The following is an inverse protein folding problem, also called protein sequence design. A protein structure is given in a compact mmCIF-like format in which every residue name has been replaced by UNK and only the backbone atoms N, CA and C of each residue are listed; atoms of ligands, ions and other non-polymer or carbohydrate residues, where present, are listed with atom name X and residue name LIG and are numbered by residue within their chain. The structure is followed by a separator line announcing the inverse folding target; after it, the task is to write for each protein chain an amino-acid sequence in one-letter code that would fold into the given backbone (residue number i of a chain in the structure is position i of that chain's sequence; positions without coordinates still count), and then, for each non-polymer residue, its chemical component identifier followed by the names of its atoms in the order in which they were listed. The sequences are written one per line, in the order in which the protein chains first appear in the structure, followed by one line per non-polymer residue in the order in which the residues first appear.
data_IF_291455714035
#
_entry.id   IF_291455714035
#
_cell.length_a   1.000
_cell.length_b   1.000
_cell.length_c   1.000
_cell.angle_alpha   90.00
_cell.angle_beta   90.00
_cell.angle_gamma   90.00
#
_symmetry.space_group_name_H-M   'P 1'
#
loop_
_entity.id
_entity.type
_entity.pdbx_description
1 polymer ?
#
# COMPACT_ATOMS: atom_id res chain seq x y z
N UNK A 1 18.90 5.81 35.72
CA UNK A 1 18.16 7.02 35.45
C UNK A 1 17.66 6.42 34.12
N UNK A 2 16.58 6.99 33.87
CA UNK A 2 15.55 6.90 33.25
C UNK A 2 15.45 7.58 31.97
N UNK A 3 15.71 7.28 30.77
CA UNK A 3 15.09 7.62 29.13
C UNK A 3 15.28 7.20 28.52
N UNK A 4 13.65 7.47 28.27
CA UNK A 4 12.91 7.31 26.92
C UNK A 4 11.70 7.16 27.34
N UNK A 5 10.89 7.95 27.45
CA UNK A 5 8.96 8.27 27.24
C UNK A 5 8.75 7.34 26.04
N UNK A 6 7.36 6.43 26.32
CA UNK A 6 7.17 5.59 24.95
C UNK A 6 6.07 6.42 23.69
N UNK A 7 6.40 6.92 22.79
CA UNK A 7 5.80 7.00 21.74
C UNK A 7 6.44 7.11 20.39
N UNK A 8 6.70 5.57 20.36
CA UNK A 8 6.21 4.97 19.22
C UNK A 8 4.60 4.90 18.65
N UNK A 9 4.42 5.30 18.49
CA UNK A 9 2.40 5.58 18.10
C UNK A 9 2.80 4.19 16.71
N UNK A 10 3.71 4.08 15.88
CA UNK A 10 3.67 3.00 14.82
C UNK A 10 4.68 1.63 15.36
N UNK A 11 3.94 0.89 15.25
CA UNK A 11 4.93 -0.41 15.46
C UNK A 11 6.13 -0.94 14.90
N UNK A 12 7.22 -1.11 15.53
CA UNK A 12 8.74 -0.96 15.10
C UNK A 12 8.98 -2.68 15.29
N UNK A 13 9.33 -2.98 13.56
CA UNK A 13 9.48 -4.79 13.07
C UNK A 13 10.98 -4.37 12.86
N UNK A 14 11.92 -5.21 13.91
CA UNK A 14 13.25 -5.85 13.39
C UNK A 14 13.37 -7.27 13.47
N UNK A 15 14.06 -7.72 12.65
CA UNK A 15 14.35 -8.93 11.78
C UNK A 15 14.81 -9.18 10.52
N UNK A 16 14.82 -10.35 10.25
CA UNK A 16 14.94 -10.91 8.71
C UNK A 16 13.97 -10.60 7.41
N UNK A 17 14.11 -10.35 6.17
CA UNK A 17 13.07 -10.08 5.23
C UNK A 17 11.60 -10.70 5.53
N UNK A 18 11.91 -12.16 5.23
CA UNK A 18 11.19 -13.04 5.71
C UNK A 18 9.87 -12.78 6.91
N UNK A 19 10.53 -12.47 7.86
CA UNK A 19 9.94 -12.03 9.45
C UNK A 19 9.67 -10.98 8.74
N UNK A 20 9.76 -10.06 8.76
CA UNK A 20 9.19 -8.59 8.53
C UNK A 20 7.76 -9.28 7.29
N UNK A 21 7.94 -9.99 6.13
CA UNK A 21 6.71 -10.24 5.51
C UNK A 21 5.33 -11.35 6.24
N UNK A 22 6.07 -12.05 6.64
CA UNK A 22 5.70 -12.83 7.51
C UNK A 22 4.30 -12.33 8.66
N UNK A 23 5.07 -10.63 9.15
CA UNK A 23 3.93 -10.10 10.02
C UNK A 23 3.32 -8.80 9.14
N UNK A 24 3.77 -8.72 8.22
CA UNK A 24 2.48 -8.21 6.91
C UNK A 24 1.65 -9.12 6.27
N UNK A 25 2.22 -10.30 6.06
CA UNK A 25 0.83 -11.45 5.86
C UNK A 25 0.18 -11.38 6.93
N UNK A 26 0.66 -11.68 8.24
CA UNK A 26 -0.45 -11.90 9.43
C UNK A 26 -1.50 -10.60 9.80
N UNK A 27 -1.12 -9.21 9.49
CA UNK A 27 -1.92 -8.54 9.66
C UNK A 27 -3.22 -8.06 8.87
N UNK A 28 -2.64 -8.30 6.83
CA UNK A 28 -3.25 -8.57 6.24
C UNK A 28 -4.63 -9.78 6.20
N UNK A 29 -3.79 -10.36 6.54
CA UNK A 29 -5.27 -11.78 7.22
C UNK A 29 -5.72 -11.36 8.05
N UNK A 30 -5.34 -11.13 9.07
CA UNK A 30 -5.88 -10.31 9.78
C UNK A 30 -6.91 -9.27 9.86
N UNK A 31 -7.43 -8.78 8.43
CA UNK A 31 -8.06 -7.49 8.65
C UNK A 31 -7.91 -5.90 8.94
N UNK A 32 -5.98 -5.88 9.55
CA UNK A 32 -5.71 -4.54 9.84
C UNK A 32 -5.67 -3.59 9.33
N UNK A 33 -5.20 -3.86 8.11
CA UNK A 33 -5.57 -2.48 7.02
C UNK A 33 -4.66 -3.19 5.75
N UNK A 34 -5.73 -3.10 4.38
CA UNK A 34 -5.34 -2.83 2.48
C UNK A 34 -3.36 -2.27 2.43
N UNK A 35 -3.32 -1.05 3.22
CA UNK A 35 -2.42 -0.58 2.96
C UNK A 35 -1.51 -0.36 4.46
N UNK A 36 0.19 -0.17 4.19
CA UNK A 36 0.99 0.04 5.27
C UNK A 36 1.77 1.60 4.74
N UNK A 37 1.74 2.62 5.84
CA UNK A 37 2.86 3.03 5.59
C UNK A 37 4.32 3.00 6.31
N UNK A 38 5.31 2.58 5.38
CA UNK A 38 6.69 2.17 5.72
C UNK A 38 7.38 3.52 5.96
N UNK A 39 7.93 3.55 7.50
CA UNK A 39 9.04 4.31 8.05
C UNK A 39 9.98 4.24 8.43
N UNK A 40 10.90 4.24 7.55
CA UNK A 40 12.30 3.67 7.76
C UNK A 40 12.77 4.95 8.81
N UNK A 41 14.37 3.84 10.01
CA UNK A 41 14.90 4.69 10.70
C UNK A 41 16.28 5.78 10.37
N UNK A 42 16.73 5.16 9.29
CA UNK A 42 17.76 5.39 8.29
C UNK A 42 17.32 6.33 7.52
N UNK A 43 16.33 6.65 7.12
CA UNK A 43 15.56 7.59 5.70
C UNK A 43 15.65 6.75 4.78
N UNK A 44 16.55 6.75 2.93
CA UNK A 44 15.93 6.33 1.99
C UNK A 44 16.89 5.52 2.34
N UNK A 45 17.87 4.95 2.90
CA UNK A 45 18.75 3.21 2.81
C UNK A 45 17.93 2.28 3.27
N UNK A 46 17.32 2.35 4.40
CA UNK A 46 15.94 1.80 4.95
C UNK A 46 14.94 1.49 4.05
N UNK A 47 14.39 2.57 3.05
CA UNK A 47 13.75 1.89 2.27
C UNK A 47 13.91 1.40 1.30
N UNK A 48 15.33 1.54 0.56
CA UNK A 48 16.04 0.74 -0.63
C UNK A 48 15.88 -0.54 -0.25
N UNK A 49 16.20 -1.22 1.26
CA UNK A 49 16.68 -2.38 2.01
C UNK A 49 14.92 -3.36 2.06
N UNK A 50 13.97 -2.28 2.13
CA UNK A 50 13.01 -2.92 1.96
C UNK A 50 12.67 -3.49 0.67
N UNK A 51 12.56 -2.43 -0.46
CA UNK A 51 12.25 -2.83 -1.31
C UNK A 51 13.21 -3.83 -2.29
N UNK A 52 13.94 -3.97 -1.95
CA UNK A 52 14.73 -4.60 -2.85
C UNK A 52 14.91 -6.54 -1.84
N UNK A 53 14.24 -6.63 -0.34
CA UNK A 53 14.54 -7.42 -0.07
C UNK A 53 13.31 -8.32 0.40
N UNK A 54 12.19 -6.91 0.90
CA UNK A 54 10.71 -7.38 1.16
C UNK A 54 9.77 -7.30 0.05
N UNK A 55 9.65 -7.12 -0.74
CA UNK A 55 8.53 -6.38 -1.59
C UNK A 55 9.10 -7.82 -2.74
N UNK A 56 9.57 -8.42 -2.58
CA UNK A 56 9.90 -9.38 -3.84
C UNK A 56 9.23 -10.88 -3.17
N UNK A 57 9.22 -10.76 -1.83
CA UNK A 57 8.66 -11.91 -0.81
C UNK A 57 7.29 -11.67 -1.04
N UNK A 58 6.93 -10.62 -0.59
CA UNK A 58 5.37 -10.29 -0.94
C UNK A 58 4.67 -9.95 -2.23
N UNK A 59 5.58 -9.99 -2.95
CA UNK A 59 5.08 -10.22 -4.45
C UNK A 59 4.71 -11.79 -5.03
N UNK A 60 5.99 -12.59 -4.84
CA UNK A 60 5.64 -13.94 -4.77
C UNK A 60 4.84 -14.57 -3.32
N UNK A 61 4.19 -13.94 -2.46
CA UNK A 61 3.19 -14.36 -2.17
C UNK A 61 1.47 -13.77 -2.55
N UNK A 62 1.51 -13.00 -3.67
CA UNK A 62 0.68 -12.70 -4.01
C UNK A 62 -0.24 -11.53 -3.25
N UNK A 63 0.64 -11.13 -2.22
CA UNK A 63 -0.05 -9.84 -1.12
C UNK A 63 0.56 -8.77 -1.80
N UNK A 64 1.18 -8.08 -2.82
CA UNK A 64 1.68 -7.39 -3.35
C UNK A 64 1.51 -7.18 -5.03
N UNK A 65 1.22 -5.73 -5.38
CA UNK A 65 1.31 -6.00 -6.84
C UNK A 65 2.51 -6.31 -7.70
N UNK A 66 2.86 -6.94 -8.80
CA UNK A 66 3.76 -6.66 -9.32
C UNK A 66 4.51 -5.72 -10.95
N UNK A 67 2.81 -5.19 -10.91
CA UNK A 67 3.22 -3.86 -11.69
C UNK A 67 1.98 -2.61 -11.76
N UNK A 68 1.94 -1.55 -11.97
CA UNK A 68 1.03 -0.79 -12.09
C UNK A 68 -0.10 -0.39 -12.88
N UNK A 69 -1.05 -0.76 -12.80
CA UNK A 69 -2.75 -0.34 -13.70
C UNK A 69 -2.88 0.92 -14.05
N UNK A 70 -3.12 1.48 -15.30
CA UNK A 70 -3.87 2.95 -14.62
C UNK A 70 -2.28 3.75 -14.76
N UNK A 71 -2.78 5.46 -15.54
CA UNK A 71 -2.11 6.41 -15.80
C UNK A 71 -2.34 7.33 -14.20
N UNK A 72 -2.87 6.97 -13.56
CA UNK A 72 -3.33 8.12 -12.09
C UNK A 72 -3.52 7.15 -11.40
N UNK A 73 -3.13 8.38 -9.96
CA UNK A 73 -3.10 7.10 -8.60
C UNK A 73 -4.40 6.58 -8.35
N UNK A 74 -5.08 7.63 -8.55
CA UNK A 74 -6.37 7.13 -8.10
C UNK A 74 -6.96 5.35 -8.86
N UNK A 75 -6.53 5.19 -10.40
CA UNK A 75 -6.74 3.97 -10.65
C UNK A 75 -5.48 2.62 -10.00
N UNK A 76 -4.61 3.26 -9.30
CA UNK A 76 -3.34 2.47 -9.14
C UNK A 76 -4.01 2.01 -7.24
N UNK A 77 -5.02 2.86 -6.96
CA UNK A 77 -5.55 2.54 -6.23
C UNK A 77 -7.18 1.74 -5.87
N UNK A 78 -7.28 1.31 -6.81
CA UNK A 78 -8.61 0.94 -7.12
C UNK A 78 -9.88 1.84 -6.92
N UNK A 79 -9.61 3.14 -7.27
CA UNK A 79 -10.83 4.24 -6.67
C UNK A 79 -11.41 4.46 -7.89
N UNK A 80 -12.91 4.58 -7.78
CA UNK A 80 -13.77 5.46 -8.71
C UNK A 80 -13.15 6.97 -8.72
N UNK A 81 -13.86 7.31 -10.03
CA UNK A 81 -13.78 8.93 -10.99
C UNK A 81 -14.63 9.20 -9.48
N UNK A 82 -14.36 10.74 -8.67
CA UNK A 82 -15.33 11.07 -8.06
C UNK A 82 -15.56 12.65 -8.48
N UNK A 83 -15.16 13.30 -9.09
CA UNK A 83 -15.37 14.34 -9.64
C UNK A 83 -17.15 13.56 -10.06
N UNK A 84 -18.02 14.69 -9.53
CA UNK A 84 -19.84 14.41 -10.18
C UNK A 84 -20.38 14.42 -11.34
N UNK A 85 -19.29 13.97 -12.09
CA UNK A 85 -19.98 13.33 -13.39
C UNK A 85 -20.01 12.35 -13.83
N UNK A 86 -20.24 11.36 -12.71
CA UNK A 86 -19.85 9.80 -13.29
C UNK A 86 -21.47 9.61 -14.61
N UNK A 87 -22.53 10.89 -14.55
CA UNK A 87 -23.40 10.09 -15.07
C UNK A 87 -23.48 11.18 -16.52
N UNK A 88 -23.02 11.41 -17.64
CA UNK A 88 -23.12 12.18 -18.71
C UNK A 88 -22.34 11.62 -20.05
N UNK A 89 -23.05 10.40 -20.10
CA UNK A 89 -22.84 9.82 -21.43
C UNK A 89 -23.58 8.64 -21.49
N UNK A 90 -25.02 8.26 -22.15
CA UNK A 90 -25.60 7.71 -22.82
C UNK A 90 -27.41 8.35 -23.09
N UNK A 91 -27.41 9.18 -23.05
CA UNK A 91 -28.14 9.71 -23.60
C UNK A 91 -28.95 10.87 -24.27
N UNK A 92 -27.53 11.42 -25.05
CA UNK A 92 -27.34 12.12 -26.71
C UNK A 92 -27.56 11.61 -27.42
N UNK A 93 -27.51 10.17 -27.44
CA UNK A 93 -27.35 9.70 -29.25
C UNK A 93 -28.29 9.19 -29.51
N UNK A 94 -30.45 9.59 -28.79
CA UNK A 94 -31.21 9.06 -29.19
C UNK A 94 -32.11 10.55 -29.87
N UNK A 95 -31.89 11.52 -29.40
CA UNK A 95 -32.03 12.50 -29.86
C UNK A 95 -32.03 13.26 -31.52
N UNK A 96 -31.18 12.01 -31.90
CA UNK A 96 -31.26 12.52 -33.44
C UNK A 96 -31.61 11.45 -34.42
N UNK A 97 -32.70 10.90 -34.69
CA UNK A 97 -33.64 10.37 -34.92
C UNK A 97 -35.28 10.68 -35.53
#
# INVERSE_FOLDING_TARGET
MLAHGPINYHPVFLGTPESIADKLQQWFEAGVGNSFNIIGDSGLSSLADFVEQVVPILQKRGLLRTEYTGSTLREHLGLPYQNGFAEFEEKDQVAAS
#
